data_IF_998772321995
#
_entry.id   IF_998772321995
#
_cell.length_a   1.000
_cell.length_b   1.000
_cell.length_c   1.000
_cell.angle_alpha   90.00
_cell.angle_beta   90.00
_cell.angle_gamma   90.00
#
_symmetry.space_group_name_H-M   'P 1'
#
loop_
_entity.id
_entity.type
_entity.pdbx_description
1 polymer ?
#
# COMPACT_ATOMS: atom_id res chain seq x y z
N UNK A 1 24.74 -25.61 51.65
CA UNK A 1 23.06 -25.99 51.16
C UNK A 1 22.40 -24.27 51.80
N UNK A 2 22.98 -24.59 52.68
CA UNK A 2 21.71 -23.05 53.46
C UNK A 2 22.23 -22.01 52.34
N UNK A 3 23.45 -21.14 51.99
CA UNK A 3 23.48 -20.38 51.34
C UNK A 3 22.82 -20.60 49.33
N UNK A 4 22.75 -21.54 48.92
CA UNK A 4 22.75 -21.77 47.73
C UNK A 4 20.76 -22.01 47.84
N UNK A 5 20.23 -22.11 48.82
CA UNK A 5 18.59 -21.60 49.04
C UNK A 5 18.25 -20.55 49.29
N UNK A 6 19.23 -19.66 49.90
CA UNK A 6 18.81 -18.08 50.04
C UNK A 6 19.16 -17.43 48.44
N UNK A 7 20.32 -17.84 47.66
CA UNK A 7 20.37 -17.48 46.20
C UNK A 7 19.44 -17.52 45.29
N UNK A 8 18.43 -18.95 45.56
CA UNK A 8 17.53 -19.36 44.65
C UNK A 8 16.28 -18.61 45.13
N UNK A 9 16.27 -18.25 46.32
CA UNK A 9 14.89 -17.75 46.89
C UNK A 9 14.65 -16.11 46.25
N UNK A 10 16.18 -15.73 46.62
CA UNK A 10 16.48 -14.30 46.08
C UNK A 10 16.18 -14.28 44.73
N UNK A 11 16.78 -15.15 43.46
CA UNK A 11 16.31 -15.27 42.38
C UNK A 11 15.27 -15.32 42.05
N UNK A 12 14.28 -16.13 42.51
CA UNK A 12 12.62 -16.36 42.19
C UNK A 12 11.55 -14.55 42.64
N UNK A 13 12.54 -14.44 44.16
CA UNK A 13 11.76 -13.06 44.34
C UNK A 13 11.92 -11.78 43.03
N UNK A 14 13.13 -11.97 42.84
CA UNK A 14 13.60 -10.60 41.72
C UNK A 14 13.02 -11.10 40.58
N UNK A 15 12.37 -12.48 40.07
CA UNK A 15 11.25 -12.71 39.25
C UNK A 15 10.22 -12.32 39.27
N UNK A 16 9.54 -12.51 40.18
CA UNK A 16 8.24 -12.39 40.48
C UNK A 16 8.28 -10.53 40.00
N UNK A 17 9.15 -9.82 41.31
CA UNK A 17 8.65 -8.81 41.01
C UNK A 17 9.37 -8.06 39.39
N UNK A 18 10.05 -8.80 38.40
CA UNK A 18 10.02 -8.24 37.86
C UNK A 18 8.92 -8.14 36.61
N UNK A 19 8.07 -9.71 36.74
CA UNK A 19 6.53 -10.40 36.21
C UNK A 19 5.59 -9.36 36.81
N UNK A 20 5.73 -8.80 37.95
CA UNK A 20 4.86 -7.90 38.75
C UNK A 20 4.90 -6.57 37.38
N UNK A 21 6.81 -6.33 37.75
CA UNK A 21 6.71 -4.90 36.94
C UNK A 21 6.82 -4.68 35.98
N UNK A 22 6.76 -5.43 34.74
CA UNK A 22 6.06 -5.76 33.80
C UNK A 22 4.39 -5.67 33.68
N UNK A 23 4.03 -6.12 34.20
CA UNK A 23 2.27 -6.20 34.33
C UNK A 23 1.40 -5.11 34.57
N UNK A 24 2.55 -3.91 35.45
CA UNK A 24 2.17 -2.78 35.96
C UNK A 24 2.68 -1.48 34.88
N UNK A 25 3.40 -1.76 33.74
CA UNK A 25 3.53 -1.24 32.59
C UNK A 25 2.59 -0.71 32.06
N UNK A 26 2.01 0.67 30.83
CA UNK A 26 1.35 1.44 30.57
C UNK A 26 0.73 0.10 29.30
N UNK A 27 -0.34 -0.33 29.16
CA UNK A 27 -0.64 -0.61 28.28
C UNK A 27 -1.00 -0.09 26.94
N UNK A 28 -1.59 1.08 27.03
CA UNK A 28 -2.13 1.92 25.82
C UNK A 28 -0.52 3.05 24.95
N UNK A 29 -0.67 2.65 23.98
CA UNK A 29 0.11 3.09 22.94
C UNK A 29 -0.06 4.07 21.96
N UNK A 30 0.55 4.85 21.15
CA UNK A 30 0.30 5.73 20.60
C UNK A 30 2.26 5.72 19.79
N UNK A 31 2.36 5.51 18.41
CA UNK A 31 3.24 5.81 17.77
C UNK A 31 3.06 6.08 16.61
N UNK A 32 3.74 7.07 16.21
CA UNK A 32 4.15 7.75 14.55
C UNK A 32 5.02 7.62 14.03
N UNK A 33 5.28 8.06 13.00
CA UNK A 33 6.19 7.42 11.55
C UNK A 33 6.18 8.75 10.61
N UNK A 34 6.68 9.09 10.04
CA UNK A 34 6.25 9.66 8.90
C UNK A 34 7.92 9.80 7.70
N UNK A 35 7.25 9.86 6.45
CA UNK A 35 8.56 9.87 5.71
C UNK A 35 8.08 10.05 4.20
N UNK A 36 8.94 11.01 3.59
CA UNK A 36 9.02 12.23 2.54
C UNK A 36 9.50 11.22 1.38
N UNK A 37 7.90 10.73 0.05
CA UNK A 37 8.77 9.94 -0.93
C UNK A 37 8.64 10.79 -2.09
N UNK A 38 9.25 10.82 -3.58
CA UNK A 38 9.97 11.47 -3.98
C UNK A 38 9.01 10.75 -5.53
N UNK A 39 7.05 10.38 -5.08
CA UNK A 39 6.37 10.10 -5.87
C UNK A 39 5.07 10.85 -5.38
N UNK A 40 4.38 11.00 -6.68
CA UNK A 40 3.19 11.84 -6.41
C UNK A 40 2.24 11.07 -5.22
N UNK A 41 1.42 12.21 -4.67
CA UNK A 41 0.72 11.25 -3.33
C UNK A 41 -0.88 10.03 -3.99
N UNK A 42 -0.95 10.83 -4.92
CA UNK A 42 -2.22 10.05 -5.89
C UNK A 42 -1.75 8.85 -6.06
N UNK A 43 -0.50 8.59 -6.43
CA UNK A 43 0.00 6.87 -7.00
C UNK A 43 0.70 6.28 -5.52
N UNK A 44 1.23 7.19 -4.89
CA UNK A 44 1.47 6.42 -2.94
C UNK A 44 0.05 6.17 -2.65
N UNK A 45 -0.91 6.48 -2.70
CA UNK A 45 -2.10 6.38 -2.23
C UNK A 45 -2.73 5.01 -2.85
N UNK A 46 -2.64 5.06 -4.28
CA UNK A 46 -3.62 4.08 -4.98
C UNK A 46 -2.37 2.67 -4.73
N UNK A 47 -1.04 2.79 -4.31
CA UNK A 47 -0.39 1.97 -3.88
C UNK A 47 -0.64 1.29 -2.52
N UNK A 48 -0.55 2.30 -1.68
CA UNK A 48 -1.12 1.70 -0.15
C UNK A 48 -2.62 1.43 -0.08
N UNK A 49 -3.25 1.59 -0.65
CA UNK A 49 -5.00 1.51 -0.37
C UNK A 49 -5.21 0.11 -1.38
N UNK A 50 -4.37 -0.31 -2.37
CA UNK A 50 -4.53 -1.15 -3.61
C UNK A 50 -3.87 -3.03 -2.14
N UNK A 51 -5.70 -4.04 -1.96
CA UNK A 51 -5.11 -4.94 -1.37
C UNK A 51 -3.98 -5.66 -1.59
N UNK A 52 -3.52 -5.65 -2.79
CA UNK A 52 -2.67 -6.41 -3.73
C UNK A 52 -1.55 -6.20 -3.71
N UNK A 53 -1.57 -4.95 -3.32
CA UNK A 53 0.23 -4.34 -3.13
C UNK A 53 0.33 -4.58 -1.78
N UNK A 54 -0.25 -5.05 -0.71
CA UNK A 54 -0.12 -5.46 0.78
C UNK A 54 0.85 -5.99 1.38
N UNK A 55 0.96 -6.71 0.29
CA UNK A 55 2.16 -8.07 0.26
C UNK A 55 3.65 -7.28 0.28
N UNK A 56 3.71 -6.02 -0.83
CA UNK A 56 5.06 -5.45 -0.94
C UNK A 56 5.63 -4.81 -0.12
N UNK A 57 4.38 -4.08 0.38
CA UNK A 57 4.89 -3.47 1.76
C UNK A 57 4.91 -3.35 3.02
N UNK A 58 4.15 -4.00 3.44
CA UNK A 58 3.32 -4.72 4.86
C UNK A 58 4.93 -5.36 5.40
N UNK A 59 5.40 -4.58 6.79
CA UNK A 59 6.12 -4.78 7.05
C UNK A 59 5.71 -6.43 8.15
N UNK A 60 4.90 -6.73 8.27
CA UNK A 60 4.15 -8.11 9.04
C UNK A 60 3.69 -9.70 8.14
N UNK A 61 4.39 -9.08 6.75
CA UNK A 61 3.76 -9.94 6.44
C UNK A 61 4.25 -12.04 6.67
N UNK A 62 5.33 -12.07 7.10
CA UNK A 62 5.46 -13.32 8.29
C UNK A 62 4.56 -13.68 9.39
N UNK A 63 4.26 -12.76 10.10
CA UNK A 63 3.70 -12.47 11.41
C UNK A 63 2.16 -12.76 11.61
N UNK A 64 1.88 -13.25 10.43
CA UNK A 64 -0.29 -13.31 10.98
C UNK A 64 -0.73 -12.40 11.27
N UNK A 65 -0.26 -11.29 10.97
CA UNK A 65 -1.23 -9.91 11.32
C UNK A 65 -2.08 -10.14 10.10
N UNK A 66 -3.05 -9.29 10.42
CA UNK A 66 -4.31 -9.54 10.26
C UNK A 66 -4.77 -7.76 9.37
N UNK A 67 -4.91 -7.36 8.19
CA UNK A 67 -5.55 -5.91 8.33
C UNK A 67 -6.80 -6.14 7.48
N UNK A 68 -7.74 -5.28 8.04
CA UNK A 68 -9.09 -4.29 7.68
C UNK A 68 -9.23 -3.30 7.49
N UNK A 69 -9.48 -2.96 6.19
CA UNK A 69 -9.59 -1.39 6.14
C UNK A 69 -11.16 -1.44 6.82
N UNK A 70 -11.36 -0.19 7.08
CA UNK A 70 -12.34 0.58 7.75
C UNK A 70 -13.05 1.90 6.91
N UNK A 71 -12.48 2.61 6.18
CA UNK A 71 -12.46 3.90 5.79
C UNK A 71 -11.20 4.16 5.34
N UNK A 72 -11.57 4.00 3.33
CA UNK A 72 -11.11 4.98 2.73
C UNK A 72 -11.11 6.53 2.44
N UNK A 73 -10.49 7.50 2.62
CA UNK A 73 -11.05 8.80 2.09
C UNK A 73 -9.75 9.03 1.04
N UNK A 74 -10.34 8.93 -0.24
CA UNK A 74 -9.41 9.30 -1.37
C UNK A 74 -8.47 10.23 -1.35
N UNK A 75 -7.38 9.81 -1.81
CA UNK A 75 -6.04 11.15 -1.62
C UNK A 75 -5.73 11.63 -0.41
N UNK A 76 -6.40 11.11 0.61
CA UNK A 76 -5.89 11.35 1.72
C UNK A 76 -5.75 11.00 3.49
N UNK A 77 -6.53 9.97 3.59
CA UNK A 77 -6.33 9.01 4.94
C UNK A 77 -6.93 7.76 4.52
N UNK A 78 -6.47 6.73 4.99
CA UNK A 78 -6.69 5.08 4.88
C UNK A 78 -6.70 5.22 6.55
N UNK A 79 -7.98 4.70 7.28
CA UNK A 79 -8.44 3.98 8.14
C UNK A 79 -8.60 2.26 8.25
N UNK A 80 -7.54 1.97 9.16
CA UNK A 80 -7.71 0.10 9.03
C UNK A 80 -7.23 -0.45 10.45
N UNK A 81 -8.08 -1.63 10.55
CA UNK A 81 -7.40 -2.10 12.06
C UNK A 81 -6.63 -2.89 11.42
N UNK A 82 -5.71 -3.37 12.61
CA UNK A 82 -4.25 -4.13 12.28
C UNK A 82 -4.14 -5.16 13.18
N UNK A 83 -4.55 -6.50 13.04
CA UNK A 83 -4.49 -7.42 14.59
C UNK A 83 -3.15 -7.94 13.93
N UNK A 84 -2.57 -7.58 15.36
CA UNK A 84 -1.04 -7.99 16.01
C UNK A 84 -1.26 -8.91 17.11
N UNK A 85 -0.94 -10.40 17.11
CA UNK A 85 -1.07 -11.49 18.25
C UNK A 85 -2.22 -11.49 18.50
N UNK A 86 -3.14 -11.42 17.77
CA UNK A 86 -4.69 -11.61 18.13
C UNK A 86 -5.53 -10.00 18.68
N UNK A 87 -4.53 -8.83 18.89
CA UNK A 87 -5.35 -7.53 19.86
C UNK A 87 -5.86 -6.92 18.19
N UNK A 88 -6.65 -6.19 18.41
CA UNK A 88 -6.92 -4.93 17.21
C UNK A 88 -5.95 -3.93 18.02
N UNK A 89 -5.66 -2.68 17.05
CA UNK A 89 -4.17 -1.94 16.98
C UNK A 89 -5.22 -1.09 15.45
N UNK A 90 -5.70 0.14 15.84
CA UNK A 90 -5.94 1.46 14.77
C UNK A 90 -4.92 1.59 14.22
N UNK A 91 -4.97 1.81 13.09
CA UNK A 91 -4.15 2.38 12.30
C UNK A 91 -4.72 3.46 11.47
N UNK A 92 -3.80 4.85 11.10
CA UNK A 92 -3.96 5.94 10.31
C UNK A 92 -3.14 6.17 9.21
N UNK A 93 -2.64 6.07 7.89
CA UNK A 93 -2.14 6.69 7.36
C UNK A 93 -2.28 7.53 6.31
N UNK A 94 -1.86 8.85 6.67
CA UNK A 94 -2.50 10.43 5.74
C UNK A 94 -1.17 10.24 4.92
N UNK A 95 -1.32 11.27 3.71
CA UNK A 95 -1.03 11.56 2.77
C UNK A 95 -1.18 13.00 2.40
N UNK A 96 -0.18 13.66 2.49
CA UNK A 96 0.14 15.22 2.12
C UNK A 96 1.14 14.80 0.65
N UNK A 97 0.20 16.62 0.26
CA UNK A 97 1.51 16.85 -0.94
C UNK A 97 2.84 17.71 -0.44
N UNK A 98 3.97 17.33 -0.85
CA UNK A 98 4.86 17.94 -0.95
C UNK A 98 5.29 19.34 -1.80
N UNK A 99 6.39 19.71 -1.74
CA UNK A 99 6.97 20.07 -3.26
C UNK A 99 8.08 19.14 -3.60
N UNK A 100 8.23 18.27 -2.92
CA UNK A 100 9.51 16.96 -4.02
C UNK A 100 8.21 15.50 -3.88
N UNK A 101 7.74 15.48 -3.64
CA UNK A 101 6.22 14.26 -3.84
C UNK A 101 4.97 14.41 -2.86
N UNK A 102 5.28 13.06 -2.09
CA UNK A 102 4.12 12.93 -0.85
C UNK A 102 4.78 12.78 0.35
N UNK A 103 4.53 13.35 1.74
CA UNK A 103 4.57 12.95 2.84
C UNK A 103 3.42 11.88 3.67
N UNK A 104 3.73 10.70 3.67
CA UNK A 104 3.31 9.62 4.12
C UNK A 104 3.22 9.67 6.02
N UNK A 105 2.33 10.09 6.66
CA UNK A 105 2.51 9.84 7.93
C UNK A 105 1.66 8.91 8.75
N UNK A 106 2.47 7.55 9.06
CA UNK A 106 1.48 6.29 9.61
C UNK A 106 1.61 6.11 11.02
N UNK A 107 0.47 6.61 11.83
CA UNK A 107 0.14 6.53 13.30
C UNK A 107 -0.67 5.02 13.49
N UNK A 108 0.24 4.38 14.52
CA UNK A 108 -0.89 2.97 15.29
C UNK A 108 -1.12 3.35 16.93
N UNK A 109 -2.03 3.32 16.38
CA UNK A 109 -2.84 3.00 18.12
C UNK A 109 -3.23 2.22 18.83
N UNK A 110 -2.75 1.29 19.54
CA UNK A 110 -3.44 0.36 20.26
C UNK A 110 -3.16 -0.36 21.63
N UNK A 111 -3.33 -1.43 22.70
CA UNK A 111 -2.89 -1.70 23.64
C UNK A 111 -2.03 -3.11 23.90
N UNK A 112 -1.18 -2.86 24.64
CA UNK A 112 -0.26 -4.16 24.71
C UNK A 112 -0.54 -4.87 25.91
N UNK A 113 -0.68 -6.08 24.74
CA UNK A 113 -0.69 -7.78 25.80
C UNK A 113 0.64 -7.44 27.00
N UNK A 114 0.44 -8.91 27.98
CA UNK A 114 1.57 -9.08 28.74
C UNK A 114 3.11 -9.51 27.66
N UNK A 115 2.53 -10.29 26.36
CA UNK A 115 4.25 -10.45 25.79
C UNK A 115 4.98 -9.29 25.29
N UNK A 116 3.54 -8.23 25.02
CA UNK A 116 4.70 -7.33 24.20
C UNK A 116 4.79 -6.45 25.12
N UNK A 117 4.54 -6.16 25.93
CA UNK A 117 4.64 -5.39 27.37
C UNK A 117 6.15 -5.81 27.81
N UNK A 118 5.80 -7.00 27.82
CA UNK A 118 7.55 -8.16 28.49
C UNK A 118 8.47 -7.65 26.88
N UNK A 119 8.21 -7.66 25.68
CA UNK A 119 9.01 -7.57 24.58
C UNK A 119 9.65 -6.14 24.68
N UNK A 120 8.78 -5.18 25.26
CA UNK A 120 8.47 -3.56 25.35
C UNK A 120 9.95 -3.22 26.08
N UNK A 121 9.87 -4.09 27.56
CA UNK A 121 10.93 -3.34 28.55
C UNK A 121 12.17 -4.13 28.48
N UNK A 122 12.03 -5.26 27.23
CA UNK A 122 13.57 -5.61 26.74
C UNK A 122 14.31 -5.07 25.96
N UNK A 123 13.66 -4.93 24.99
CA UNK A 123 13.87 -3.95 23.91
C UNK A 123 13.91 -2.32 24.23
N UNK A 124 13.79 -2.09 25.19
CA UNK A 124 14.04 -0.47 25.76
C UNK A 124 12.54 0.32 24.99
N UNK A 125 11.51 0.08 25.17
CA UNK A 125 10.28 0.42 24.87
C UNK A 125 9.46 -0.11 23.47
N UNK A 126 8.33 0.28 23.52
CA UNK A 126 7.13 -0.05 22.47
C UNK A 126 7.52 0.61 20.98
N UNK A 127 8.13 1.82 21.08
CA UNK A 127 8.78 2.29 19.90
C UNK A 127 9.62 1.25 19.28
N UNK A 128 11.17 0.75 20.05
CA UNK A 128 11.82 0.43 19.36
C UNK A 128 11.21 -1.46 18.72
N UNK A 129 9.68 -1.78 19.28
CA UNK A 129 8.85 -3.01 18.71
C UNK A 129 8.35 -2.77 17.93
N UNK A 130 7.33 -2.00 17.91
CA UNK A 130 6.26 -1.66 16.78
C UNK A 130 7.23 -0.55 16.03
N UNK A 131 7.59 0.44 16.22
CA UNK A 131 7.95 1.84 15.50
C UNK A 131 9.02 1.36 14.26
N UNK A 132 9.96 0.51 14.93
CA UNK A 132 11.11 0.00 13.69
C UNK A 132 9.68 -0.77 12.48
N UNK A 133 9.06 -1.34 12.61
CA UNK A 133 8.14 -1.91 11.81
C UNK A 133 7.34 -1.24 11.08
N UNK A 134 7.19 0.01 11.42
CA UNK A 134 6.19 1.37 10.87
C UNK A 134 7.27 1.92 9.75
N UNK A 135 8.80 2.10 10.26
CA UNK A 135 9.61 2.49 9.64
C UNK A 135 9.70 1.34 8.35
N UNK A 136 9.82 0.45 8.24
CA UNK A 136 10.45 -0.88 7.46
C UNK A 136 9.46 -0.60 6.83
N UNK A 137 8.23 -0.65 6.99
CA UNK A 137 6.48 -0.69 5.79
C UNK A 137 6.93 0.57 4.98
N UNK A 138 7.34 1.84 6.00
CA UNK A 138 7.61 3.06 4.95
C UNK A 138 8.50 2.70 4.33
N UNK A 139 9.30 2.41 4.63
CA UNK A 139 10.44 1.86 3.62
C UNK A 139 10.32 1.31 2.44
N UNK A 140 9.50 -0.06 2.62
CA UNK A 140 9.28 -0.96 1.78
C UNK A 140 8.48 0.33 0.65
N UNK A 141 7.64 0.79 0.81
CA UNK A 141 6.78 1.34 0.11
C UNK A 141 7.58 2.14 -0.53
N UNK A 142 8.60 3.34 -0.34
CA UNK A 142 9.81 3.58 -0.84
C UNK A 142 10.36 3.26 -2.09
N UNK A 143 10.99 2.42 -1.55
CA UNK A 143 11.81 1.45 -2.42
C UNK A 143 10.81 0.36 -3.26
N UNK A 144 10.03 0.19 -3.02
CA UNK A 144 9.17 -0.11 -4.24
C UNK A 144 8.55 0.64 -5.59
N UNK A 145 8.03 1.83 -4.50
CA UNK A 145 7.23 2.59 -5.59
C UNK A 145 9.02 3.49 -6.70
N UNK A 146 9.70 3.74 -6.09
CA UNK A 146 11.24 4.01 -6.69
C UNK A 146 11.72 3.34 -7.78
N UNK A 147 11.44 1.86 -7.26
CA UNK A 147 11.98 0.60 -8.49
C UNK A 147 11.29 0.64 -9.16
N UNK A 148 10.03 0.66 -9.06
CA UNK A 148 8.64 0.86 -9.95
C UNK A 148 9.02 1.76 -11.10
N UNK A 149 8.90 3.14 -11.12
CA UNK A 149 8.71 4.52 -11.32
C UNK A 149 10.82 4.60 -12.39
N UNK A 150 11.73 3.91 -11.70
CA UNK A 150 12.97 3.84 -12.22
C UNK A 150 13.66 2.50 -13.35
N UNK A 151 12.68 1.08 -13.42
CA UNK A 151 12.78 0.14 -13.72
C UNK A 151 12.42 0.38 -15.65
N UNK A 152 11.81 1.34 -15.71
CA UNK A 152 11.05 1.36 -17.32
C UNK A 152 12.21 2.49 -17.97
N UNK A 153 12.78 1.59 -19.60
CA UNK A 153 13.17 2.27 -20.34
C UNK A 153 13.16 2.78 -21.46
N UNK A 154 12.48 4.26 -21.46
CA UNK A 154 12.17 4.82 -23.11
C UNK A 154 12.98 5.28 -23.94
N UNK A 155 12.68 4.07 -24.59
CA UNK A 155 14.05 4.34 -25.94
C UNK A 155 13.14 5.05 -27.04
N UNK A 156 13.70 6.08 -27.18
CA UNK A 156 12.99 6.86 -28.70
C UNK A 156 13.76 6.24 -29.98
N UNK A 157 13.12 5.26 -30.80
CA UNK A 157 13.65 4.23 -31.94
C UNK A 157 13.76 5.21 -32.93
N UNK A 158 13.82 7.05 -33.16
CA UNK A 158 13.81 7.62 -34.13
C UNK A 158 12.38 7.92 -34.84
N UNK A 159 12.42 8.51 -35.99
CA UNK A 159 10.91 9.00 -36.81
C UNK A 159 10.78 7.78 -37.53
N UNK A 160 9.86 7.09 -37.76
CA UNK A 160 9.01 6.22 -38.64
C UNK A 160 8.19 6.30 -39.41
N UNK A 161 8.93 6.49 -40.54
CA UNK A 161 7.64 6.88 -41.95
C UNK A 161 6.52 5.59 -42.33
N UNK A 162 5.11 6.07 -41.54
CA UNK A 162 4.14 5.11 -42.28
C UNK A 162 3.58 5.59 -43.62
N UNK A 163 3.27 4.56 -43.91
CA UNK A 163 2.41 4.70 -45.75
C UNK A 163 1.11 4.85 -45.26
N UNK A 164 1.02 5.80 -45.76
CA UNK A 164 -0.53 6.00 -45.96
C UNK A 164 -1.93 5.01 -45.92
N UNK A 165 -2.65 4.64 -44.96
CA UNK A 165 -3.08 3.64 -44.43
C UNK A 165 -4.71 4.11 -44.30
N UNK A 166 -5.78 3.54 -44.55
CA UNK A 166 -6.94 3.72 -44.60
C UNK A 166 -7.33 2.75 -43.44
N UNK A 167 -8.16 3.17 -42.29
CA UNK A 167 -8.75 2.38 -41.27
C UNK A 167 -10.13 2.70 -40.59
N UNK A 168 -10.72 1.74 -40.31
CA UNK A 168 -12.33 2.09 -39.53
C UNK A 168 -12.04 2.31 -38.24
N UNK A 169 -12.78 3.12 -37.82
CA UNK A 169 -12.73 3.90 -36.75
C UNK A 169 -14.18 4.02 -35.90
N UNK A 170 -14.14 3.94 -34.62
CA UNK A 170 -15.41 3.88 -33.78
C UNK A 170 -14.86 4.65 -32.75
N UNK A 171 -15.82 5.52 -32.32
CA UNK A 171 -15.72 6.60 -31.08
C UNK A 171 -16.62 6.82 -29.94
N UNK A 172 -16.37 6.51 -28.51
CA UNK A 172 -17.49 6.50 -27.73
C UNK A 172 -16.74 7.10 -26.64
N UNK A 173 -17.46 7.89 -25.83
CA UNK A 173 -17.05 8.20 -24.32
C UNK A 173 -17.81 7.23 -23.41
N UNK A 174 -17.07 7.22 -22.42
CA UNK A 174 -17.43 6.46 -21.22
C UNK A 174 -16.49 6.80 -20.23
N UNK A 175 -17.08 6.49 -19.03
CA UNK A 175 -16.48 6.31 -17.43
C UNK A 175 -15.04 5.28 -17.60
N UNK A 176 -14.18 5.77 -16.97
CA UNK A 176 -13.16 4.78 -16.30
C UNK A 176 -13.84 3.60 -16.25
N UNK A 177 -14.68 3.60 -15.27
CA UNK A 177 -15.07 1.90 -14.35
C UNK A 177 -15.83 1.29 -15.84
N UNK A 178 -16.38 2.14 -17.15
CA UNK A 178 -17.27 1.13 -18.02
C UNK A 178 -15.90 0.73 -18.76
N UNK A 179 -15.20 1.49 -19.05
CA UNK A 179 -14.21 1.37 -20.26
C UNK A 179 -13.78 -0.06 -20.97
N UNK A 180 -13.57 -0.87 -20.05
CA UNK A 180 -13.37 -2.05 -20.55
C UNK A 180 -14.43 -2.96 -21.03
N UNK A 181 -15.77 -2.49 -20.74
CA UNK A 181 -16.81 -2.89 -21.46
C UNK A 181 -17.40 -2.37 -22.35
N UNK A 182 -17.08 -1.34 -22.67
CA UNK A 182 -17.10 -0.14 -24.00
C UNK A 182 -16.09 -0.56 -24.75
N UNK A 183 -15.40 -0.55 -24.54
CA UNK A 183 -13.89 -0.83 -25.77
C UNK A 183 -14.01 -2.30 -26.16
N UNK A 184 -14.53 -3.20 -25.89
CA UNK A 184 -14.66 -4.60 -25.62
C UNK A 184 -16.22 -4.72 -26.98
N UNK A 185 -16.79 -4.04 -26.84
CA UNK A 185 -18.20 -3.89 -27.43
C UNK A 185 -17.85 -3.18 -28.94
N UNK A 186 -16.88 -1.84 -28.72
CA UNK A 186 -16.28 -1.06 -29.78
C UNK A 186 -15.94 -2.53 -30.73
N UNK A 187 -14.98 -2.94 -30.01
CA UNK A 187 -14.07 -3.57 -30.75
C UNK A 187 -15.33 -5.01 -31.64
N UNK A 188 -16.17 -5.83 -31.02
CA UNK A 188 -16.76 -6.49 -31.30
C UNK A 188 -17.54 -6.35 -32.46
N UNK A 189 -18.03 -4.68 -32.46
CA UNK A 189 -18.89 -4.00 -33.36
C UNK A 189 -18.03 -3.89 -34.52
N UNK A 190 -17.08 -3.62 -34.62
CA UNK A 190 -16.03 -3.52 -35.84
C UNK A 190 -15.77 -4.71 -36.16
N UNK A 191 -15.45 -5.70 -35.80
CA UNK A 191 -15.12 -7.12 -36.03
C UNK A 191 -16.64 -7.49 -36.99
N UNK A 192 -17.54 -7.33 -36.45
CA UNK A 192 -18.69 -7.39 -37.25
C UNK A 192 -18.84 -6.56 -38.31
N UNK A 193 -19.05 -5.56 -38.43
CA UNK A 193 -18.60 -4.85 -39.78
C UNK A 193 -17.80 -5.43 -40.68
N UNK A 194 -16.22 -5.18 -39.91
CA UNK A 194 -15.54 -5.82 -41.14
C UNK A 194 -16.19 -7.41 -41.48
N UNK A 195 -16.20 -7.84 -41.16
CA UNK A 195 -16.71 -9.29 -41.54
C UNK A 195 -17.55 -9.47 -42.29
N UNK A 196 -18.65 -8.35 -42.30
CA UNK A 196 -20.09 -8.22 -42.86
C UNK A 196 -20.14 -7.53 -44.56
N UNK A 197 -19.06 -6.60 -44.40
CA UNK A 197 -18.19 -5.95 -45.68
C UNK A 197 -17.23 -6.68 -46.36
N UNK A 198 -16.72 -7.97 -46.02
CA UNK A 198 -15.29 -8.88 -46.53
C UNK A 198 -14.57 -7.83 -46.42
N UNK A 199 -13.84 -7.31 -45.63
CA UNK A 199 -12.56 -6.36 -45.37
C UNK A 199 -11.58 -7.00 -45.10
N UNK A 200 -10.56 -7.50 -45.50
CA UNK A 200 -9.41 -7.79 -45.00
C UNK A 200 -8.19 -6.65 -44.48
N UNK A 201 -8.18 -7.52 -42.70
CA UNK A 201 -7.33 -6.54 -42.37
C UNK A 201 -5.64 -6.63 -42.04
N UNK A 202 -5.05 -5.55 -42.25
CA UNK A 202 -3.87 -5.79 -42.34
C UNK A 202 -3.03 -5.55 -41.05
N UNK A 203 -3.65 -5.14 -39.78
CA UNK A 203 -2.98 -4.71 -38.92
C UNK A 203 -3.79 -5.31 -37.44
N UNK A 204 -2.99 -5.45 -36.38
CA UNK A 204 -3.98 -5.62 -34.86
C UNK A 204 -4.93 -3.84 -34.47
N UNK A 205 -5.62 -4.39 -34.03
CA UNK A 205 -6.53 -3.28 -33.69
C UNK A 205 -5.74 -2.31 -32.59
N UNK A 206 -6.02 -1.32 -32.14
CA UNK A 206 -6.03 -0.18 -31.45
C UNK A 206 -6.58 0.92 -30.79
N UNK A 207 -6.12 1.48 -30.12
CA UNK A 207 -7.23 2.23 -29.37
C UNK A 207 -6.35 3.50 -29.00
N UNK A 208 -7.38 4.26 -29.18
CA UNK A 208 -6.64 5.85 -29.46
C UNK A 208 -7.18 6.95 -28.38
N UNK A 209 -6.72 7.70 -27.42
CA UNK A 209 -7.57 8.22 -26.49
C UNK A 209 -7.20 9.59 -27.05
N UNK A 210 -8.32 10.48 -27.46
CA UNK A 210 -8.65 11.98 -27.60
C UNK A 210 -8.11 13.22 -26.11
N UNK A 211 -9.52 12.70 -25.18
CA UNK A 211 -8.61 13.13 -23.90
C UNK A 211 -9.46 12.52 -22.92
N UNK A 212 -8.55 12.40 -21.84
CA UNK A 212 -9.28 12.13 -20.12
C UNK A 212 -9.11 13.12 -18.98
N UNK A 213 -10.96 13.20 -19.23
CA UNK A 213 -10.89 14.21 -17.93
C UNK A 213 -10.60 13.89 -16.88
N UNK A 214 -9.94 14.26 -15.88
CA UNK A 214 -9.76 13.90 -14.72
C UNK A 214 -10.45 14.44 -13.49
N UNK A 215 -11.29 15.36 -13.79
CA UNK A 215 -12.30 15.87 -13.08
C UNK A 215 -14.11 15.23 -12.98
N UNK A 216 -14.37 14.55 -14.19
CA UNK A 216 -15.30 13.85 -14.71
C UNK A 216 -15.06 12.29 -14.84
N UNK A 217 -14.09 11.68 -14.85
CA UNK A 217 -14.17 10.31 -14.82
C UNK A 217 -14.23 10.33 -16.22
N UNK A 218 -14.29 10.54 -17.27
CA UNK A 218 -14.46 10.22 -18.70
C UNK A 218 -13.58 10.24 -19.26
N UNK A 219 -13.79 9.23 -20.56
CA UNK A 219 -12.47 8.93 -21.85
C UNK A 219 -13.34 9.17 -22.76
N UNK A 220 -12.89 9.88 -23.86
CA UNK A 220 -12.77 10.07 -25.54
C UNK A 220 -12.01 9.49 -26.08
#
# INVERSE_FOLDING_TARGET
MRILKYILLLLLLLGVAFIVFVATQQSDYKIVRSKEIKVSKDIVYNFVSDSTALIDWNPWNKDNVVFKNLKLIPNDTILQNITISGMKNESFIRFQNTKKGALITWELKGKLDFELKLLSVLQGGVDNVLGDKLDEGLNNIDTYLVKELTSYKIAIGGLVTKHATNYIQQVDTCSITDFQKVSKSMLQNMMAFVEKNDIDILGLPFITYESISSNDKEII
#
